data_IF_361347204337
#
_entry.id   IF_361347204337
#
_cell.length_a   1.000
_cell.length_b   1.000
_cell.length_c   1.000
_cell.angle_alpha   90.00
_cell.angle_beta   90.00
_cell.angle_gamma   90.00
#
_symmetry.space_group_name_H-M   'P 1'
#
loop_
_entity.id
_entity.type
_entity.pdbx_description
1 polymer ?
#
# COMPACT_ATOMS: atom_id res chain seq x y z
N UNK A 1 6.99 5.47 1.49
CA UNK A 1 7.18 4.33 0.31
C UNK A 1 6.54 4.05 -0.90
N UNK A 2 5.18 4.01 0.01
CA UNK A 2 4.43 3.98 -1.29
C UNK A 2 4.00 5.36 -2.11
N UNK A 3 4.03 6.30 -1.64
CA UNK A 3 4.10 7.72 -2.22
C UNK A 3 5.62 7.80 -3.21
N UNK A 4 6.57 7.30 -2.72
CA UNK A 4 7.45 6.95 -3.58
C UNK A 4 7.99 6.73 -4.61
N UNK A 5 7.09 4.88 -4.76
CA UNK A 5 7.28 3.90 -6.04
C UNK A 5 6.02 5.11 -7.00
N UNK A 6 4.90 5.47 -6.71
CA UNK A 6 4.08 6.29 -7.52
C UNK A 6 4.67 7.43 -7.99
N UNK A 7 5.58 8.32 -7.34
CA UNK A 7 6.62 9.41 -8.00
C UNK A 7 7.54 8.91 -9.19
N UNK A 8 8.48 7.94 -8.34
CA UNK A 8 9.11 7.19 -9.44
C UNK A 8 8.61 6.70 -10.72
N UNK A 9 6.92 6.49 -10.45
CA UNK A 9 6.69 5.86 -11.86
C UNK A 9 6.30 7.55 -13.20
N UNK A 10 6.07 8.60 -12.19
CA UNK A 10 5.75 9.78 -13.23
C UNK A 10 6.97 9.95 -13.22
N UNK A 11 7.83 10.04 -12.86
CA UNK A 11 9.08 10.60 -12.67
C UNK A 11 10.49 10.06 -14.15
N UNK A 12 9.67 8.77 -13.85
CA UNK A 12 10.32 7.51 -14.57
C UNK A 12 11.78 7.76 -14.60
N UNK A 13 12.60 7.10 -13.11
CA UNK A 13 13.31 7.33 -12.25
C UNK A 13 13.49 5.83 -11.47
N UNK A 14 14.21 5.36 -11.32
CA UNK A 14 14.79 4.10 -10.79
C UNK A 14 14.21 4.50 -9.05
N UNK A 15 13.58 3.90 -8.56
CA UNK A 15 14.11 3.81 -6.84
C UNK A 15 14.65 2.95 -6.17
N UNK A 16 15.18 3.88 -5.24
CA UNK A 16 16.48 4.03 -4.23
C UNK A 16 15.75 3.58 -3.16
N UNK A 17 16.73 2.52 -2.72
CA UNK A 17 16.02 1.64 -1.66
C UNK A 17 17.11 1.69 -0.16
N UNK A 18 17.05 2.48 0.84
CA UNK A 18 18.43 2.14 2.03
C UNK A 18 17.82 1.22 2.84
N UNK A 19 16.88 0.43 2.61
CA UNK A 19 16.61 -0.71 3.78
C UNK A 19 16.24 -2.31 2.50
N UNK A 20 16.65 -3.59 3.03
CA UNK A 20 16.40 -4.71 2.46
C UNK A 20 14.68 -4.27 1.87
N UNK A 21 13.63 -3.70 2.01
CA UNK A 21 12.71 -3.29 1.98
C UNK A 21 11.27 -5.00 2.27
N UNK A 22 12.15 -5.81 2.77
CA UNK A 22 11.22 -6.89 3.74
C UNK A 22 9.86 -6.45 4.71
N UNK A 23 9.88 -5.50 5.21
CA UNK A 23 8.73 -5.12 6.13
C UNK A 23 7.20 -5.13 5.12
N UNK A 24 6.33 -5.94 6.03
CA UNK A 24 5.64 -6.18 5.10
C UNK A 24 4.03 -5.46 5.66
N UNK A 25 3.31 -4.97 4.60
CA UNK A 25 1.91 -3.99 4.94
C UNK A 25 1.12 -3.99 4.20
N UNK A 26 -0.23 -4.31 4.81
CA UNK A 26 -1.54 -4.24 3.80
C UNK A 26 -1.58 -2.65 3.38
N UNK A 27 -2.22 -2.51 2.14
CA UNK A 27 -2.80 -1.32 1.70
C UNK A 27 -4.69 -1.50 1.69
N UNK A 28 -4.63 0.02 2.10
CA UNK A 28 -5.99 -0.11 1.69
C UNK A 28 -6.98 1.29 1.20
N UNK A 29 -7.36 1.27 -0.19
CA UNK A 29 -7.82 1.95 -0.63
C UNK A 29 -8.52 2.87 -0.02
N UNK A 30 -8.34 4.27 -0.65
CA UNK A 30 -9.42 5.78 0.49
C UNK A 30 -10.84 5.55 0.30
N UNK A 31 -11.01 4.85 -0.87
CA UNK A 31 -12.78 4.90 -1.15
C UNK A 31 -13.44 3.84 -0.53
N UNK A 32 -12.71 2.69 0.07
CA UNK A 32 -12.57 1.22 0.85
C UNK A 32 -12.46 1.68 1.94
N UNK A 33 -11.85 2.53 2.62
CA UNK A 33 -11.55 3.07 4.00
C UNK A 33 -12.66 4.20 4.21
N UNK A 34 -13.37 5.05 3.22
CA UNK A 34 -15.04 5.10 3.46
C UNK A 34 -15.84 4.55 3.93
N UNK A 35 -15.78 3.96 2.65
CA UNK A 35 -17.31 2.98 2.77
C UNK A 35 -16.91 1.75 4.20
N UNK A 36 -15.64 1.51 4.54
CA UNK A 36 -15.96 0.80 6.15
C UNK A 36 -16.18 1.64 7.20
N UNK A 37 -16.00 3.04 7.42
CA UNK A 37 -16.24 4.57 7.90
C UNK A 37 -17.81 4.41 8.14
N UNK A 38 -18.48 4.29 6.43
CA UNK A 38 -20.05 4.27 6.25
C UNK A 38 -20.67 3.07 7.00
N UNK A 39 -20.04 2.11 6.64
CA UNK A 39 -20.29 0.42 7.35
C UNK A 39 -20.71 0.44 8.75
N UNK A 40 -19.58 0.76 9.61
CA UNK A 40 -19.50 0.96 10.57
C UNK A 40 -20.25 2.05 11.43
N UNK A 41 -20.79 3.31 10.75
CA UNK A 41 -21.35 4.32 11.42
C UNK A 41 -23.12 4.00 11.31
N UNK A 42 -23.71 2.87 10.48
CA UNK A 42 -24.83 2.36 9.80
C UNK A 42 -24.89 1.41 10.53
N UNK A 43 -24.30 -0.13 10.79
CA UNK A 43 -24.36 -1.00 11.25
C UNK A 43 -23.81 -1.11 12.38
N UNK A 44 -22.47 -0.44 13.07
CA UNK A 44 -21.86 -1.13 14.19
C UNK A 44 -22.71 -0.86 15.25
N UNK A 45 -21.60 -1.61 15.96
CA UNK A 45 -22.78 -1.68 18.11
C UNK A 45 -21.59 -0.73 18.48
N UNK A 46 -22.27 0.87 19.30
CA UNK A 46 -21.87 1.95 19.88
C UNK A 46 -21.06 0.79 21.04
N UNK A 47 -19.80 1.86 20.84
CA UNK A 47 -18.23 1.74 22.03
C UNK A 47 -17.75 0.32 21.58
N UNK A 48 -17.99 0.05 19.98
CA UNK A 48 -17.16 -1.00 19.35
C UNK A 48 -16.01 -0.38 18.59
N UNK A 49 -15.11 -1.07 18.82
CA UNK A 49 -13.45 -0.51 17.42
C UNK A 49 -13.83 -1.91 16.23
N UNK A 50 -13.41 -1.47 15.37
CA UNK A 50 -13.66 -2.05 14.30
C UNK A 50 -12.00 -1.98 13.50
N UNK A 51 -11.84 -3.25 12.87
CA UNK A 51 -10.25 -2.51 11.88
C UNK A 51 -10.76 -2.74 10.70
N UNK A 52 -9.92 -1.98 9.79
CA UNK A 52 -10.52 -1.65 8.15
C UNK A 52 -8.79 -2.12 7.80
N UNK A 53 -8.42 -2.95 6.77
CA UNK A 53 -7.63 -3.61 6.47
C UNK A 53 -7.96 -4.26 4.28
N UNK A 54 -6.71 -4.50 4.10
CA UNK A 54 -7.22 -5.31 2.85
C UNK A 54 -6.08 -6.61 2.92
N UNK A 55 -6.29 -7.29 3.10
CA UNK A 55 -5.01 -8.65 3.51
C UNK A 55 -5.07 -9.21 2.01
N UNK A 56 -5.68 -9.08 1.04
CA UNK A 56 -5.37 -9.35 -0.71
C UNK A 56 -3.97 -8.17 -0.86
N UNK A 57 -3.58 -7.49 -0.18
CA UNK A 57 -2.67 -6.35 -0.49
C UNK A 57 -1.11 -6.73 0.38
N UNK A 58 -1.19 -8.09 1.01
CA UNK A 58 -0.14 -8.02 1.96
C UNK A 58 0.91 -8.29 1.31
N UNK A 59 2.06 -7.64 1.05
CA UNK A 59 2.94 -7.59 0.45
C UNK A 59 4.30 -7.01 1.44
N UNK A 60 5.62 -7.28 0.99
CA UNK A 60 6.61 -6.58 1.32
C UNK A 60 7.03 -5.48 0.78
N UNK A 61 7.42 -4.32 1.30
CA UNK A 61 7.82 -2.79 0.39
C UNK A 61 8.46 -3.48 -0.83
N UNK A 62 9.32 -4.29 -0.83
CA UNK A 62 10.01 -5.10 -2.12
C UNK A 62 9.08 -5.58 -3.38
N UNK A 63 8.39 -6.75 -2.82
CA UNK A 63 7.58 -7.05 -3.96
C UNK A 63 6.64 -6.21 -4.42
N UNK A 64 6.29 -5.29 -3.43
CA UNK A 64 5.42 -4.15 -3.88
C UNK A 64 5.51 -3.20 -4.81
N UNK A 65 7.27 -2.90 -4.81
CA UNK A 65 7.84 -2.08 -6.09
C UNK A 65 8.12 -2.51 -7.22
N UNK A 66 8.64 -4.01 -7.19
CA UNK A 66 8.50 -5.13 -7.99
C UNK A 66 7.78 -5.00 -8.85
N UNK A 67 6.52 -5.15 -8.03
CA UNK A 67 4.87 -5.68 -8.74
C UNK A 67 4.42 -4.41 -9.70
N UNK A 68 4.79 -3.32 -8.92
CA UNK A 68 4.29 -2.12 -9.65
C UNK A 68 4.82 -1.69 -10.64
N UNK A 69 6.29 -2.04 -10.90
CA UNK A 69 7.10 -1.66 -11.69
C UNK A 69 7.13 -2.53 -12.75
N UNK A 70 6.82 -3.72 -13.03
CA UNK A 70 6.59 -4.71 -13.77
C UNK A 70 5.37 -4.66 -14.88
N UNK A 71 4.03 -3.96 -13.61
CA UNK A 71 2.53 -3.64 -14.61
C UNK A 71 2.98 -2.29 -15.08
N UNK A 72 3.52 -1.64 -14.57
CA UNK A 72 3.32 0.05 -14.76
C UNK A 72 4.23 0.64 -15.86
N UNK A 73 5.85 0.56 -15.52
CA UNK A 73 6.76 0.37 -16.37
C UNK A 73 7.96 -0.49 -16.07
N UNK A 74 7.79 -1.25 -17.45
CA UNK A 74 9.37 -2.41 -16.73
C UNK A 74 10.49 -1.85 -16.99
N UNK A 75 11.12 -0.45 -17.45
CA UNK A 75 12.10 0.16 -17.62
C UNK A 75 12.71 0.28 -16.33
N UNK A 76 11.93 0.85 -15.37
CA UNK A 76 12.32 1.07 -13.77
C UNK A 76 12.67 -0.21 -12.73
N UNK A 77 13.81 0.38 -11.96
CA UNK A 77 14.34 -1.12 -11.18
C UNK A 77 14.63 -0.17 -10.22
N UNK A 78 14.61 -1.43 -8.85
CA UNK A 78 15.17 -1.27 -7.84
C UNK A 78 16.75 -1.26 -7.53
N UNK A 79 16.84 -0.54 -6.88
CA UNK A 79 18.19 0.16 -6.86
C UNK A 79 19.11 -0.41 -5.16
N UNK A 80 19.30 -0.75 -4.49
CA UNK A 80 19.59 -1.54 -3.10
C UNK A 80 20.97 -0.43 -2.70
N UNK A 81 20.80 0.61 -2.05
CA UNK A 81 21.80 1.13 -1.39
C UNK A 81 22.56 0.15 -0.46
N UNK A 82 23.79 -0.86 -1.01
CA UNK A 82 24.53 -1.33 0.39
C UNK A 82 25.08 -0.31 1.30
N UNK A 83 24.93 0.69 2.19
CA UNK A 83 25.34 1.09 2.97
C UNK A 83 25.63 0.42 4.56
N UNK A 84 26.54 -0.10 5.05
CA UNK A 84 26.50 -1.09 6.05
C UNK A 84 26.61 -0.22 7.35
N UNK A 85 26.38 1.45 7.06
CA UNK A 85 26.05 2.31 8.34
C UNK A 85 24.67 2.16 7.71
N UNK A 86 23.67 2.11 7.58
CA UNK A 86 22.29 1.86 7.51
C UNK A 86 21.51 1.22 8.24
N UNK A 87 22.46 -0.08 8.79
CA UNK A 87 21.71 -0.92 9.09
C UNK A 87 21.51 -0.91 10.52
N UNK A 88 22.25 0.27 11.08
CA UNK A 88 21.79 0.52 12.73
C UNK A 88 20.39 1.54 13.21
N UNK A 89 19.86 1.81 12.02
CA UNK A 89 18.61 2.65 12.28
C UNK A 89 17.39 2.05 11.61
N UNK A 90 17.41 1.01 11.40
CA UNK A 90 15.81 0.14 10.80
C UNK A 90 15.88 -0.94 11.74
N UNK A 91 14.24 -0.59 12.07
CA UNK A 91 13.25 -1.46 13.07
C UNK A 91 13.25 -2.93 12.10
N UNK A 92 13.16 -3.54 13.55
CA UNK A 92 13.49 -4.94 12.85
C UNK A 92 11.82 -5.41 12.15
N UNK A 93 12.49 -6.47 11.01
CA UNK A 93 11.00 -6.29 10.36
C UNK A 93 9.79 -6.30 10.81
N UNK A 94 8.91 -5.80 10.27
CA UNK A 94 7.47 -6.22 11.05
C UNK A 94 6.86 -6.87 10.11
N UNK A 95 5.51 -7.46 10.40
CA UNK A 95 4.79 -8.19 9.46
C UNK A 95 3.68 -7.87 10.21
N UNK A 96 2.54 -7.61 10.15
CA UNK A 96 1.21 -7.41 10.63
C UNK A 96 -0.18 -7.23 9.27
N UNK A 97 -0.73 -8.49 9.91
CA UNK A 97 -1.87 -8.09 9.45
C UNK A 97 -3.39 -7.95 10.23
N UNK A 98 -3.71 -6.96 9.89
CA UNK A 98 -5.14 -6.72 10.82
C UNK A 98 -6.59 -7.80 10.84
N UNK A 99 -6.93 -8.51 12.07
CA UNK A 99 -8.01 -9.06 11.37
C UNK A 99 -9.15 -8.34 11.55
N UNK A 100 -9.62 -7.76 10.23
CA UNK A 100 -11.06 -7.68 9.97
C UNK A 100 -12.33 -8.31 9.68
N UNK A 101 -12.41 -9.20 10.81
CA UNK A 101 -13.44 -10.23 10.76
C UNK A 101 -15.15 -9.63 11.20
N UNK A 102 -15.01 -9.25 11.94
CA UNK A 102 -15.68 -7.82 12.85
C UNK A 102 -16.48 -7.51 11.76
N UNK A 103 -15.47 -6.81 11.35
CA UNK A 103 -16.32 -5.30 9.86
C UNK A 103 -16.61 -6.03 8.64
N UNK A 104 -15.87 -7.56 8.39
CA UNK A 104 -16.78 -7.98 7.10
C UNK A 104 -17.93 -8.87 7.97
N UNK A 105 -18.31 -8.76 9.22
CA UNK A 105 -19.68 -9.61 9.65
C UNK A 105 -20.63 -8.47 9.39
N UNK A 106 -20.15 -7.30 9.07
CA UNK A 106 -21.49 -6.22 8.88
C UNK A 106 -21.55 -6.13 7.39
N UNK A 107 -20.72 -6.99 6.97
CA UNK A 107 -21.21 -7.17 4.95
C UNK A 107 -20.27 -6.17 4.40
N UNK A 108 -19.05 -5.41 5.01
CA UNK A 108 -18.18 -4.94 4.33
C UNK A 108 -16.87 -5.83 4.12
N UNK A 109 -16.16 -5.41 2.83
CA UNK A 109 -14.87 -6.19 2.27
C UNK A 109 -14.37 -5.30 1.43
N UNK A 110 -12.96 -5.01 1.47
CA UNK A 110 -12.22 -4.23 0.43
C UNK A 110 -12.01 -4.68 -0.57
N UNK A 111 -12.47 -3.84 -1.94
CA UNK A 111 -12.66 -4.24 -3.30
C UNK A 111 -11.40 -3.87 -3.92
N UNK A 112 -10.67 -2.95 -3.69
CA UNK A 112 -9.52 -2.30 -4.75
C UNK A 112 -8.00 -2.81 -4.64
N UNK A 113 -7.90 -3.62 -5.56
CA UNK A 113 -6.42 -4.28 -5.68
C UNK A 113 -4.98 -3.34 -5.98
N UNK A 114 -3.87 -3.58 -5.75
CA UNK A 114 -2.74 -2.48 -5.90
C UNK A 114 -2.87 -1.95 -7.16
N UNK A 115 -3.24 -2.95 -8.42
CA UNK A 115 -3.32 -1.99 -9.79
C UNK A 115 -4.45 -1.41 -9.87
N UNK A 116 -5.48 -1.29 -9.32
CA UNK A 116 -6.47 -0.38 -9.50
C UNK A 116 -6.07 0.72 -8.50
N UNK A 117 -5.50 0.82 -7.38
CA UNK A 117 -5.27 1.94 -6.54
C UNK A 117 -3.57 2.44 -7.28
N UNK A 118 -2.72 1.87 -8.26
CA UNK A 118 -1.84 2.66 -8.77
C UNK A 118 -2.72 3.53 -9.99
N UNK A 119 -3.30 2.45 -10.73
CA UNK A 119 -3.63 3.39 -12.00
C UNK A 119 -4.80 4.36 -12.03
N UNK A 120 -5.35 4.52 -10.68
CA UNK A 120 -6.04 5.71 -10.69
C UNK A 120 -5.27 6.68 -10.18
N UNK A 121 -3.87 6.35 -9.29
CA UNK A 121 -3.32 7.64 -9.06
C UNK A 121 -2.50 8.10 -9.92
N UNK A 122 -2.06 7.21 -10.89
CA UNK A 122 -1.29 7.94 -11.75
C UNK A 122 -2.50 8.43 -12.59
N UNK A 123 -3.38 8.13 -13.22
CA UNK A 123 -4.55 8.63 -14.04
C UNK A 123 -4.50 10.50 -12.99
N UNK A 124 -4.52 10.75 -12.03
CA UNK A 124 -5.19 12.07 -11.07
C UNK A 124 -3.44 12.73 -11.52
N UNK A 125 -2.43 12.42 -11.40
CA UNK A 125 -1.25 12.84 -11.62
C UNK A 125 -1.07 13.76 -12.97
N UNK A 126 -1.67 12.71 -14.05
CA UNK A 126 -1.41 13.08 -15.42
C UNK A 126 -2.65 14.20 -15.69
N UNK A 127 -3.58 14.40 -14.87
CA UNK A 127 -4.71 15.50 -15.45
C UNK A 127 -4.48 16.45 -14.08
N UNK A 128 -3.42 16.28 -13.53
CA UNK A 128 -2.92 17.95 -12.86
C UNK A 128 -1.61 18.30 -13.19
N UNK A 129 -0.83 18.22 -14.50
CA UNK A 129 0.03 17.92 -15.47
C UNK A 129 -0.05 18.77 -16.46
N UNK A 130 -1.47 19.26 -16.53
CA UNK A 130 -1.99 19.72 -17.96
C UNK A 130 -2.51 20.84 -17.70
#
# INVERSE_FOLDING_TARGET
VVNEILRCLVEERDLHMKSDGLTKKCMLYALDAVAAILTVLLKGKAGEAYNASNPDTFLSVRDLASHVFATFNPKLKLVFENNAASADGFLPHRSIVQDCTKLNALGWKAKADIDHIYKVDLARFQEQSV
#
